data_IF_765945462392
#
_entry.id   IF_765945462392
#
_cell.length_a   1.000
_cell.length_b   1.000
_cell.length_c   1.000
_cell.angle_alpha   90.00
_cell.angle_beta   90.00
_cell.angle_gamma   90.00
#
_symmetry.space_group_name_H-M   'P 1'
#
loop_
_entity.id
_entity.type
_entity.pdbx_description
1 polymer ?
#
# COMPACT_ATOMS: atom_id res chain seq x y z
N UNK A 1 -71.60 -37.13 90.44
CA UNK A 1 -72.45 -36.69 88.92
C UNK A 1 -71.96 -35.79 87.82
N UNK A 2 -71.06 -36.11 86.44
CA UNK A 2 -70.38 -35.74 85.39
C UNK A 2 -68.94 -35.14 85.67
N UNK A 3 -68.34 -36.40 84.62
CA UNK A 3 -67.48 -35.46 83.19
C UNK A 3 -66.41 -34.52 83.73
N UNK A 4 -65.55 -35.12 82.84
CA UNK A 4 -63.69 -35.10 82.94
C UNK A 4 -63.83 -33.72 82.09
N UNK A 5 -62.35 -33.14 81.95
CA UNK A 5 -61.54 -32.97 80.65
C UNK A 5 -59.98 -33.23 81.33
N UNK A 6 -59.38 -33.77 80.91
CA UNK A 6 -57.81 -33.80 80.02
C UNK A 6 -56.72 -32.90 80.43
N UNK A 7 -55.86 -33.35 80.93
CA UNK A 7 -54.14 -32.96 81.30
C UNK A 7 -53.60 -32.32 79.62
N UNK A 8 -52.83 -31.56 79.81
CA UNK A 8 -51.82 -31.18 79.02
C UNK A 8 -50.46 -30.45 79.45
N UNK A 9 -49.17 -31.06 79.76
CA UNK A 9 -47.92 -30.16 80.46
C UNK A 9 -47.30 -31.18 78.97
N UNK A 10 -46.44 -29.54 78.73
CA UNK A 10 -45.36 -29.92 78.04
C UNK A 10 -43.72 -30.31 78.54
N UNK A 11 -42.94 -30.89 77.55
CA UNK A 11 -41.40 -30.71 77.41
C UNK A 11 -40.83 -29.75 76.70
N UNK A 12 -39.92 -29.59 77.06
CA UNK A 12 -39.13 -28.51 76.09
C UNK A 12 -38.43 -30.00 75.20
N UNK A 13 -37.96 -29.86 74.37
CA UNK A 13 -36.46 -30.61 73.97
C UNK A 13 -35.77 -30.12 72.57
N UNK A 14 -34.52 -29.85 73.42
CA UNK A 14 -32.90 -29.12 72.35
C UNK A 14 -33.01 -30.25 70.63
N UNK A 15 -32.82 -29.35 69.88
CA UNK A 15 -32.28 -30.15 68.46
C UNK A 15 -31.01 -29.87 68.33
N UNK A 16 -30.15 -31.00 67.66
CA UNK A 16 -28.66 -31.03 67.47
C UNK A 16 -28.56 -30.34 66.03
N UNK A 17 -27.39 -29.72 66.02
CA UNK A 17 -27.06 -28.92 64.49
C UNK A 17 -26.05 -30.38 63.97
N UNK A 18 -26.48 -30.43 62.87
CA UNK A 18 -25.76 -31.05 61.40
C UNK A 18 -25.25 -30.21 60.57
N UNK A 19 -24.13 -29.93 60.63
CA UNK A 19 -23.49 -28.74 59.82
C UNK A 19 -23.00 -30.10 58.37
N UNK A 20 -24.05 -30.00 57.29
CA UNK A 20 -23.62 -30.43 55.94
C UNK A 20 -22.89 -29.44 54.83
N UNK A 21 -21.52 -29.99 54.49
CA UNK A 21 -20.42 -29.07 53.51
C UNK A 21 -21.53 -29.14 52.13
N UNK A 22 -22.24 -28.28 52.08
CA UNK A 22 -22.16 -28.18 50.15
C UNK A 22 -20.89 -27.60 49.63
N UNK A 23 -20.58 -28.70 48.73
CA UNK A 23 -20.00 -28.04 47.83
C UNK A 23 -20.21 -27.12 46.36
N UNK A 24 -20.81 -26.30 46.04
CA UNK A 24 -20.60 -25.45 44.70
C UNK A 24 -20.17 -25.88 43.84
N UNK A 25 -20.69 -26.08 42.33
CA UNK A 25 -20.03 -26.08 41.64
C UNK A 25 -19.65 -24.64 40.82
N UNK A 26 -18.28 -24.56 40.99
CA UNK A 26 -18.19 -22.87 39.87
C UNK A 26 -18.17 -23.26 38.58
N UNK A 27 -19.09 -23.60 38.02
CA UNK A 27 -19.02 -22.95 36.58
C UNK A 27 -17.90 -22.09 36.26
N UNK A 28 -17.60 -22.66 35.64
CA UNK A 28 -16.14 -21.62 34.69
C UNK A 28 -17.34 -21.20 33.41
N UNK A 29 -17.79 -20.04 33.66
CA UNK A 29 -18.15 -18.62 32.48
C UNK A 29 -16.89 -19.02 31.33
N UNK A 30 -16.99 -19.98 30.45
CA UNK A 30 -15.99 -19.51 29.04
C UNK A 30 -16.68 -17.86 29.14
N UNK A 31 -15.79 -16.87 28.72
CA UNK A 31 -16.11 -16.06 27.64
C UNK A 31 -16.47 -15.84 26.77
N UNK A 32 -17.50 -15.78 26.49
CA UNK A 32 -17.62 -15.67 25.10
C UNK A 32 -16.91 -14.59 24.54
N UNK A 33 -16.17 -15.05 23.28
CA UNK A 33 -15.54 -14.45 22.46
C UNK A 33 -16.20 -13.58 21.81
N UNK A 34 -15.94 -12.38 21.64
CA UNK A 34 -16.99 -11.69 21.09
C UNK A 34 -16.87 -11.48 19.89
N UNK A 35 -18.27 -12.56 19.42
CA UNK A 35 -18.14 -13.01 17.85
C UNK A 35 -18.45 -11.65 16.82
N UNK A 36 -18.64 -10.57 16.96
CA UNK A 36 -18.06 -8.98 16.15
C UNK A 36 -17.09 -9.07 15.82
N UNK A 37 -16.55 -9.08 14.22
CA UNK A 37 -15.08 -8.83 13.61
C UNK A 37 -15.04 -6.97 14.14
N UNK A 38 -13.99 -7.42 14.36
CA UNK A 38 -13.20 -5.57 14.78
C UNK A 38 -13.82 -4.92 13.34
N UNK A 39 -13.70 -3.76 13.94
CA UNK A 39 -14.00 -2.79 12.75
C UNK A 39 -11.98 -2.40 11.89
N UNK A 40 -12.32 -2.38 10.61
CA UNK A 40 -11.07 -2.30 9.81
C UNK A 40 -10.01 -1.03 10.38
N UNK A 41 -10.69 -0.17 10.86
CA UNK A 41 -10.18 0.94 11.61
C UNK A 41 -9.27 0.86 12.92
N UNK A 42 -9.82 -0.30 13.43
CA UNK A 42 -9.00 -0.71 14.65
C UNK A 42 -7.42 -1.23 14.04
N UNK A 43 -7.01 -1.69 13.18
CA UNK A 43 -5.91 -2.14 12.35
C UNK A 43 -5.41 -0.85 11.68
N UNK A 44 -5.98 0.46 11.26
CA UNK A 44 -5.33 1.55 10.17
C UNK A 44 -4.26 1.65 11.27
N UNK A 45 -3.10 2.20 10.85
CA UNK A 45 -1.52 3.22 11.65
C UNK A 45 -2.04 4.30 10.99
N UNK A 46 -1.49 5.22 12.15
CA UNK A 46 -0.80 6.19 12.05
C UNK A 46 0.75 6.59 11.12
N UNK A 47 0.90 7.39 10.30
CA UNK A 47 1.43 8.04 9.49
C UNK A 47 2.18 8.93 10.34
N UNK A 48 3.63 8.57 10.83
CA UNK A 48 4.83 9.24 11.25
C UNK A 48 5.56 10.26 10.62
N UNK A 49 6.12 9.95 9.59
CA UNK A 49 6.98 10.54 8.90
C UNK A 49 6.97 11.97 8.58
N UNK A 50 5.78 12.70 8.70
CA UNK A 50 5.49 14.08 8.19
C UNK A 50 5.42 14.19 6.82
N UNK A 51 5.70 13.05 5.96
CA UNK A 51 5.26 12.95 4.35
C UNK A 51 5.25 12.01 3.54
N UNK A 52 5.85 11.14 3.28
CA UNK A 52 5.19 9.87 2.50
C UNK A 52 5.17 9.08 3.17
N UNK A 53 4.14 7.79 3.90
CA UNK A 53 4.82 6.36 4.92
C UNK A 53 3.28 5.72 4.43
N UNK A 54 3.40 5.06 5.03
CA UNK A 54 2.36 4.03 5.30
C UNK A 54 0.92 3.92 5.92
N UNK A 55 0.34 5.28 6.59
CA UNK A 55 -0.57 5.56 7.39
C UNK A 55 -1.55 5.64 7.02
N UNK A 56 -2.95 5.90 7.49
CA UNK A 56 -4.20 5.94 6.85
C UNK A 56 -4.23 7.42 7.02
N UNK A 57 -4.08 8.33 7.51
CA UNK A 57 -3.92 9.51 7.79
C UNK A 57 -3.23 10.86 6.78
N UNK A 58 -3.14 10.29 5.65
CA UNK A 58 -2.43 10.46 4.48
C UNK A 58 -3.25 12.16 4.80
N UNK A 59 -2.05 13.32 4.25
CA UNK A 59 -2.53 14.42 4.07
C UNK A 59 -3.07 15.20 2.97
N UNK A 60 -4.19 15.16 2.71
CA UNK A 60 -5.14 15.34 1.56
C UNK A 60 -4.31 17.30 1.06
N UNK A 61 -3.69 18.21 1.80
CA UNK A 61 -3.41 19.52 1.55
C UNK A 61 -2.28 18.93 0.77
N UNK A 62 -0.83 18.10 1.18
CA UNK A 62 0.01 17.42 0.55
C UNK A 62 -0.03 16.85 -0.74
N UNK A 63 -1.08 15.57 0.13
CA UNK A 63 -1.27 14.63 -1.17
C UNK A 63 -2.30 14.73 -2.63
N UNK A 64 -2.33 14.30 -3.49
CA UNK A 64 -3.61 14.47 -4.72
C UNK A 64 -4.59 13.16 -3.82
N UNK A 65 -6.26 13.31 -4.07
CA UNK A 65 -7.00 12.17 -3.89
C UNK A 65 -6.61 10.99 -4.99
N UNK A 66 -6.42 9.93 -4.11
CA UNK A 66 -6.27 8.89 -4.70
C UNK A 66 -7.16 8.50 -5.89
N UNK A 67 -8.68 8.93 -5.53
CA UNK A 67 -10.43 8.20 -6.10
C UNK A 67 -10.16 9.31 -7.33
N UNK A 68 -11.43 8.34 -7.91
CA UNK A 68 -11.71 9.27 -8.96
C UNK A 68 -10.77 9.35 -10.39
N UNK A 69 -10.96 10.18 -11.06
CA UNK A 69 -10.45 10.50 -12.50
C UNK A 69 -9.43 11.99 -11.95
N UNK A 70 -8.39 11.40 -12.57
CA UNK A 70 -6.91 12.34 -12.32
C UNK A 70 -6.87 13.19 -13.78
N UNK A 71 -7.11 14.35 -14.09
CA UNK A 71 -6.65 15.03 -15.17
C UNK A 71 -5.31 15.34 -15.23
N UNK A 72 -4.88 14.43 -16.51
CA UNK A 72 -2.99 14.67 -16.69
C UNK A 72 -2.78 15.47 -18.12
N UNK A 73 -1.76 16.07 -17.82
CA UNK A 73 -1.13 16.43 -19.15
C UNK A 73 -0.08 16.14 -19.43
N UNK A 74 0.33 15.56 -20.41
CA UNK A 74 1.46 15.21 -20.71
C UNK A 74 2.28 16.25 -21.76
N UNK A 75 3.57 16.89 -21.14
CA UNK A 75 4.32 17.85 -22.12
C UNK A 75 5.85 17.36 -22.39
N UNK A 76 6.16 17.14 -23.81
CA UNK A 76 7.37 16.79 -24.00
C UNK A 76 8.41 17.82 -24.08
N UNK A 77 9.88 17.59 -23.28
CA UNK A 77 10.40 18.59 -24.07
C UNK A 77 11.78 18.51 -24.19
N UNK A 78 11.94 19.25 -25.11
CA UNK A 78 13.87 19.19 -25.36
C UNK A 78 14.88 20.34 -25.01
N UNK A 79 16.12 20.44 -25.24
CA UNK A 79 16.90 20.87 -24.60
C UNK A 79 17.86 22.10 -25.62
N UNK A 80 18.27 23.21 -25.44
CA UNK A 80 19.53 23.66 -26.32
C UNK A 80 20.55 22.58 -26.52
N UNK A 81 20.96 21.66 -25.98
CA UNK A 81 22.00 20.63 -26.14
C UNK A 81 21.30 19.66 -26.26
N UNK A 82 20.07 19.12 -26.02
CA UNK A 82 19.55 18.08 -27.00
C UNK A 82 18.29 18.35 -27.52
N UNK A 83 18.09 18.92 -28.32
CA UNK A 83 16.94 18.98 -29.45
C UNK A 83 16.41 17.48 -30.05
N UNK A 84 14.97 17.78 -30.00
CA UNK A 84 14.29 16.63 -30.64
C UNK A 84 14.15 16.61 -31.75
N UNK A 85 14.46 15.48 -32.73
CA UNK A 85 14.22 15.13 -34.09
C UNK A 85 13.18 14.59 -34.64
N UNK A 86 12.54 13.40 -33.27
CA UNK A 86 11.22 12.23 -33.47
C UNK A 86 9.65 12.75 -32.97
N UNK A 87 9.06 12.04 -33.12
CA UNK A 87 7.90 12.33 -32.77
C UNK A 87 7.33 12.30 -31.64
N UNK A 88 6.72 13.16 -30.89
CA UNK A 88 6.37 13.10 -29.40
C UNK A 88 5.25 11.66 -29.62
N UNK A 89 4.60 11.62 -30.69
CA UNK A 89 3.70 10.02 -30.46
C UNK A 89 4.41 9.01 -29.97
N UNK A 90 5.91 8.55 -30.11
CA UNK A 90 6.18 7.66 -29.60
C UNK A 90 6.22 7.54 -28.16
N UNK A 91 6.40 8.85 -27.40
CA UNK A 91 6.75 9.02 -25.92
C UNK A 91 5.28 9.09 -25.56
N UNK A 92 4.30 9.64 -26.09
CA UNK A 92 2.51 9.66 -25.74
C UNK A 92 2.43 7.72 -25.63
N UNK A 93 2.69 7.19 -26.27
CA UNK A 93 2.33 5.60 -26.92
C UNK A 93 3.27 4.84 -25.54
N UNK A 94 4.25 4.66 -25.07
CA UNK A 94 5.22 4.31 -24.21
C UNK A 94 4.77 4.54 -22.56
N UNK A 95 3.93 5.32 -22.30
CA UNK A 95 3.14 5.86 -21.27
C UNK A 95 1.71 5.84 -21.03
N UNK A 96 0.79 5.49 -22.56
CA UNK A 96 -0.35 5.25 -22.58
C UNK A 96 -0.92 4.23 -21.50
N UNK A 97 -0.11 3.25 -21.70
CA UNK A 97 -1.01 1.75 -20.60
C UNK A 97 -0.69 2.22 -18.83
N UNK A 98 -0.07 3.25 -19.10
CA UNK A 98 -0.23 3.40 -17.16
C UNK A 98 -2.01 3.88 -17.22
N UNK A 99 -2.67 4.04 -17.90
CA UNK A 99 -4.14 4.53 -17.60
C UNK A 99 -4.84 3.54 -16.97
N UNK A 100 -4.81 2.48 -18.16
CA UNK A 100 -5.36 0.10 -17.98
C UNK A 100 -4.71 0.17 -16.64
N UNK A 101 -3.46 0.02 -16.71
CA UNK A 101 -2.51 -0.58 -15.82
C UNK A 101 -3.04 -0.17 -13.61
N UNK A 102 -3.06 1.25 -13.94
CA UNK A 102 -4.09 2.27 -12.86
C UNK A 102 -5.12 1.36 -12.70
N UNK A 103 -5.73 1.78 -13.18
CA UNK A 103 -7.78 1.61 -13.44
C UNK A 103 -7.77 0.37 -12.99
N UNK A 104 -7.11 -0.64 -13.50
CA UNK A 104 -7.03 -2.21 -13.30
C UNK A 104 -6.49 -2.41 -11.51
N UNK A 105 -5.31 -1.88 -10.83
CA UNK A 105 -4.59 -1.85 -9.76
C UNK A 105 -5.75 -1.05 -9.06
N UNK A 106 -6.44 -0.77 -9.49
CA UNK A 106 -7.50 0.35 -8.17
C UNK A 106 -8.81 0.13 -8.54
N UNK A 107 -9.33 -1.71 -9.34
CA UNK A 107 -10.58 -1.74 -9.85
C UNK A 107 -11.43 -0.26 -10.51
N UNK A 108 -10.78 0.14 -10.68
CA UNK A 108 -11.67 1.09 -11.84
C UNK A 108 -12.12 2.29 -10.82
N UNK A 109 -11.26 2.28 -9.43
CA UNK A 109 -11.35 3.56 -8.27
C UNK A 109 -10.77 4.45 -8.44
N UNK A 110 -9.37 4.49 -9.75
CA UNK A 110 -8.55 5.64 -10.19
C UNK A 110 -8.39 5.58 -11.32
N UNK A 111 -8.65 6.55 -11.91
CA UNK A 111 -9.03 6.82 -13.36
C UNK A 111 -7.61 8.03 -13.69
N UNK A 112 -6.48 7.57 -14.57
CA UNK A 112 -5.69 8.87 -15.14
C UNK A 112 -6.82 9.15 -16.46
N UNK A 113 -7.11 10.34 -16.74
CA UNK A 113 -6.99 10.60 -17.89
C UNK A 113 -6.15 11.42 -18.52
N UNK A 114 -5.50 11.17 -19.37
CA UNK A 114 -3.97 11.22 -19.84
C UNK A 114 -4.36 11.59 -21.19
N UNK A 115 -4.53 13.18 -21.15
CA UNK A 115 -3.98 13.68 -22.40
C UNK A 115 -2.08 14.85 -22.99
N UNK A 116 -2.43 14.81 -23.74
CA UNK A 116 -0.87 15.41 -24.24
C UNK A 116 -0.69 16.51 -25.37
N UNK A 117 0.20 17.27 -24.62
CA UNK A 117 0.70 18.14 -25.60
C UNK A 117 1.47 17.69 -26.86
N UNK A 118 0.66 17.11 -28.21
CA UNK A 118 2.05 16.68 -28.77
C UNK A 118 2.75 18.03 -29.69
N UNK A 119 3.71 18.74 -29.03
CA UNK A 119 4.98 19.22 -29.49
C UNK A 119 5.86 18.97 -28.62
N UNK A 120 7.41 19.33 -29.08
CA UNK A 120 8.40 19.93 -28.28
C UNK A 120 8.59 21.29 -27.16
N UNK A 121 8.44 21.58 -26.59
CA UNK A 121 8.62 22.40 -25.67
C UNK A 121 9.95 22.63 -25.33
N UNK A 122 10.63 23.85 -25.64
CA UNK A 122 12.17 24.16 -25.39
C UNK A 122 11.91 24.39 -24.15
N UNK A 123 12.98 23.84 -23.40
CA UNK A 123 13.33 24.23 -22.49
C UNK A 123 14.19 25.15 -21.76
N UNK A 124 14.80 26.05 -21.22
CA UNK A 124 15.42 27.59 -21.48
C UNK A 124 17.08 27.14 -21.08
N UNK A 125 17.48 25.97 -20.36
CA UNK A 125 18.75 25.59 -20.42
C UNK A 125 19.18 24.05 -20.51
N UNK A 126 19.93 23.96 -20.80
CA UNK A 126 20.76 22.91 -21.20
C UNK A 126 20.45 21.66 -20.01
N UNK A 127 20.42 20.50 -20.47
CA UNK A 127 19.77 19.54 -20.07
C UNK A 127 20.60 18.76 -18.75
N UNK A 128 22.24 19.04 -19.16
CA UNK A 128 23.00 18.81 -17.75
C UNK A 128 22.58 20.06 -16.62
N UNK A 129 22.34 20.86 -17.07
CA UNK A 129 22.09 22.08 -15.73
C UNK A 129 20.93 21.78 -14.61
N UNK A 130 20.31 20.95 -15.22
CA UNK A 130 19.14 20.71 -13.89
C UNK A 130 19.59 19.43 -13.06
N UNK A 131 20.95 18.75 -13.33
CA UNK A 131 21.19 18.00 -12.37
C UNK A 131 20.74 16.70 -11.93
N UNK A 132 20.15 16.04 -12.62
CA UNK A 132 18.88 14.79 -12.91
C UNK A 132 20.36 13.83 -12.46
N UNK A 133 20.85 13.23 -11.36
CA UNK A 133 21.78 12.32 -10.50
C UNK A 133 21.46 11.95 -9.45
N UNK A 134 22.15 10.92 -8.70
CA UNK A 134 21.40 10.25 -7.21
C UNK A 134 22.07 11.80 -6.62
N UNK A 135 20.87 12.26 -5.34
CA UNK A 135 20.91 13.50 -4.80
C UNK A 135 20.25 14.45 -5.43
N UNK A 136 20.07 14.68 -6.37
CA UNK A 136 19.02 15.66 -6.86
C UNK A 136 18.04 16.18 -5.59
N UNK A 137 18.38 17.87 -5.71
CA UNK A 137 17.72 18.31 -4.49
C UNK A 137 16.50 18.99 -5.04
N UNK A 138 15.74 19.23 -3.93
CA UNK A 138 13.90 19.96 -4.22
C UNK A 138 14.00 21.03 -5.20
N UNK A 139 15.01 21.79 -4.74
CA UNK A 139 15.01 22.86 -5.63
C UNK A 139 15.29 22.76 -6.84
N UNK A 140 16.34 21.80 -7.28
CA UNK A 140 17.16 21.90 -8.68
C UNK A 140 15.67 21.17 -9.65
N UNK A 141 14.96 19.91 -8.47
CA UNK A 141 13.82 19.64 -9.41
C UNK A 141 12.48 20.62 -9.34
N UNK A 142 12.25 20.97 -8.80
CA UNK A 142 11.33 22.19 -8.87
C UNK A 142 11.72 23.45 -9.73
N UNK A 143 13.02 23.25 -9.99
CA UNK A 143 13.54 24.59 -10.98
C UNK A 143 13.05 24.02 -12.56
N UNK A 144 13.28 22.65 -12.77
CA UNK A 144 12.84 21.96 -13.94
C UNK A 144 11.65 21.55 -14.11
N UNK A 145 10.71 22.01 -12.93
CA UNK A 145 9.24 21.73 -13.14
C UNK A 145 9.04 22.97 -13.92
N UNK A 146 9.12 23.95 -12.80
CA UNK A 146 8.58 25.38 -13.06
C UNK A 146 9.38 25.64 -14.37
N UNK A 147 10.52 25.39 -15.05
CA UNK A 147 10.74 26.06 -16.51
C UNK A 147 10.09 25.00 -17.35
N UNK A 148 9.87 23.65 -17.24
CA UNK A 148 8.62 22.89 -18.23
C UNK A 148 7.69 23.53 -18.46
N UNK A 149 6.90 24.07 -17.01
CA UNK A 149 5.34 24.75 -16.84
C UNK A 149 5.37 25.94 -17.56
N UNK A 150 6.49 26.74 -17.54
CA UNK A 150 6.73 28.16 -17.67
C UNK A 150 6.85 28.26 -19.36
N UNK A 151 7.41 27.24 -19.98
CA UNK A 151 7.61 27.49 -21.27
C UNK A 151 5.97 26.56 -21.75
N UNK A 152 5.33 25.90 -21.86
CA UNK A 152 4.23 25.20 -21.85
C UNK A 152 3.35 25.89 -21.82
N UNK A 153 3.30 27.31 -20.53
CA UNK A 153 1.69 27.98 -20.37
C UNK A 153 1.25 28.69 -21.79
N UNK A 154 1.65 29.05 -22.38
CA UNK A 154 1.25 29.73 -23.37
C UNK A 154 0.46 28.98 -24.98
N UNK A 155 1.01 27.53 -24.45
CA UNK A 155 0.60 26.75 -25.66
C UNK A 155 -0.46 25.73 -24.87
N UNK A 156 -0.99 25.53 -23.20
CA UNK A 156 -2.15 24.72 -23.20
C UNK A 156 -2.57 25.45 -21.50
N UNK A 157 -3.73 25.90 -21.38
CA UNK A 157 -4.52 25.76 -19.81
C UNK A 157 -4.54 25.24 -18.85
N UNK A 158 -3.33 25.08 -18.35
CA UNK A 158 -3.22 24.22 -17.43
C UNK A 158 -3.56 23.63 -15.73
N UNK A 159 -4.73 25.09 -15.61
CA UNK A 159 -5.62 24.86 -14.64
C UNK A 159 -7.20 24.20 -14.77
N UNK A 160 -6.59 23.26 -16.22
CA UNK A 160 -7.67 22.11 -16.66
C UNK A 160 -7.39 20.63 -16.36
N UNK A 161 -6.07 21.28 -15.62
CA UNK A 161 -4.83 19.72 -14.78
C UNK A 161 -5.03 19.60 -13.33
N UNK A 162 -4.98 18.16 -13.08
CA UNK A 162 -4.69 18.60 -11.48
C UNK A 162 -3.03 17.95 -11.51
N UNK A 163 -2.60 17.15 -12.32
CA UNK A 163 -1.00 17.11 -12.45
C UNK A 163 -0.36 17.03 -13.78
N UNK A 164 0.36 17.64 -13.78
CA UNK A 164 1.84 17.22 -15.42
C UNK A 164 2.78 16.20 -15.16
N UNK A 165 2.26 15.63 -16.17
CA UNK A 165 3.49 14.22 -16.53
C UNK A 165 4.75 15.12 -17.59
N UNK A 166 6.32 15.05 -17.40
CA UNK A 166 6.74 15.89 -17.96
C UNK A 166 8.12 14.98 -18.47
N UNK A 167 7.96 14.65 -19.80
CA UNK A 167 8.50 13.56 -20.56
C UNK A 167 9.85 14.48 -21.53
N UNK A 168 11.06 13.91 -21.38
CA UNK A 168 12.33 14.44 -21.89
C UNK A 168 12.19 13.92 -23.65
N UNK A 169 13.18 14.48 -24.32
CA UNK A 169 13.55 13.90 -25.52
C UNK A 169 14.96 12.72 -24.63
N UNK A 170 14.76 11.01 -26.19
CA UNK A 170 15.94 10.74 -26.21
C UNK A 170 17.27 11.19 -25.84
N UNK A 171 17.23 12.37 -27.08
CA UNK A 171 18.34 12.77 -27.03
C UNK A 171 19.44 13.88 -25.28
N UNK A 172 18.05 13.41 -24.71
CA UNK A 172 18.69 14.41 -23.51
C UNK A 172 19.13 13.53 -22.41
N UNK A 173 20.13 12.81 -22.47
CA UNK A 173 20.80 11.90 -21.88
C UNK A 173 21.17 12.09 -20.39
N UNK A 174 21.17 13.47 -20.42
CA UNK A 174 21.25 13.86 -19.14
C UNK A 174 20.09 14.37 -18.13
N UNK A 175 18.64 13.73 -18.14
CA UNK A 175 17.86 13.82 -17.77
C UNK A 175 17.61 12.21 -17.53
N UNK A 176 18.38 11.59 -16.54
CA UNK A 176 18.43 10.23 -16.75
C UNK A 176 17.98 9.03 -15.95
N UNK A 177 16.60 9.63 -14.89
CA UNK A 177 15.62 9.09 -13.82
C UNK A 177 14.53 9.55 -13.84
N UNK A 178 13.92 8.73 -13.24
CA UNK A 178 11.81 9.20 -13.23
C UNK A 178 11.80 10.03 -11.03
N UNK A 179 11.50 10.81 -11.04
CA UNK A 179 11.22 11.44 -10.11
C UNK A 179 9.69 12.02 -9.91
N UNK A 180 8.72 12.10 -8.71
CA UNK A 180 7.93 12.54 -8.62
C UNK A 180 8.18 14.20 -7.90
N UNK A 181 7.41 14.83 -8.65
CA UNK A 181 7.37 16.09 -8.16
C UNK A 181 6.25 16.57 -6.53
N UNK A 182 6.37 17.06 -5.76
CA UNK A 182 5.38 16.89 -4.80
C UNK A 182 5.56 18.48 -4.26
N UNK A 183 4.75 19.47 -4.43
CA UNK A 183 5.14 20.57 -4.17
C UNK A 183 5.19 20.60 -2.31
N UNK A 184 6.29 21.43 -1.82
CA UNK A 184 6.72 21.85 -0.52
C UNK A 184 6.13 22.81 -0.31
N UNK A 185 5.36 23.50 0.67
CA UNK A 185 4.69 24.88 1.41
C UNK A 185 5.66 25.66 1.71
N UNK A 186 6.59 25.53 2.06
CA UNK A 186 8.11 26.25 2.38
C UNK A 186 8.59 26.58 0.89
N UNK A 187 8.40 26.66 -0.09
CA UNK A 187 8.73 27.03 -1.48
C UNK A 187 8.16 27.63 -2.38
N UNK A 188 8.18 28.80 -3.18
CA UNK A 188 7.56 29.52 -4.02
C UNK A 188 6.67 28.57 -4.80
N UNK A 189 6.90 27.30 -4.92
CA UNK A 189 6.05 26.41 -6.14
C UNK A 189 6.37 26.57 -7.15
N UNK A 190 5.23 26.28 -8.34
CA UNK A 190 5.37 26.59 -9.53
C UNK A 190 3.45 26.96 -9.88
N UNK A 191 3.32 27.75 -10.27
CA UNK A 191 2.15 28.45 -10.88
C UNK A 191 1.54 28.96 -12.01
N UNK A 192 0.99 28.75 -12.81
CA UNK A 192 0.48 28.83 -14.24
C UNK A 192 -0.66 28.74 -14.31
N UNK A 193 -1.49 29.80 -14.94
CA UNK A 193 -3.11 30.04 -15.42
C UNK A 193 -3.69 30.05 -14.22
N UNK A 194 -3.27 30.93 -12.91
CA UNK A 194 -3.29 31.60 -11.65
C UNK A 194 -3.64 30.04 -10.78
N UNK A 195 -3.37 29.00 -10.95
CA UNK A 195 -3.32 27.85 -10.49
C UNK A 195 -2.04 27.08 -10.13
N UNK A 196 -1.67 26.79 -8.83
CA UNK A 196 -0.71 26.52 -8.10
C UNK A 196 -0.82 24.67 -8.21
N UNK A 197 0.20 24.48 -9.80
CA UNK A 197 0.17 23.20 -9.59
C UNK A 197 0.92 22.65 -8.55
N UNK A 198 0.93 21.29 -7.89
CA UNK A 198 1.04 20.79 -6.63
C UNK A 198 1.82 19.59 -6.63
N UNK A 199 1.70 18.59 -8.24
CA UNK A 199 1.95 17.77 -8.22
C UNK A 199 2.51 17.67 -9.94
N UNK A 200 3.55 16.95 -10.02
CA UNK A 200 4.15 16.13 -11.61
C UNK A 200 4.77 15.06 -10.91
N UNK A 201 4.73 14.35 -12.31
CA UNK A 201 5.56 13.06 -12.61
C UNK A 201 6.77 13.85 -13.69
N UNK A 202 8.05 13.82 -13.07
CA UNK A 202 8.83 13.86 -14.24
C UNK A 202 9.68 12.61 -14.69
N UNK A 203 9.75 12.33 -15.63
CA UNK A 203 10.66 10.93 -16.38
C UNK A 203 12.00 11.48 -16.93
N UNK A 204 12.77 10.18 -16.60
CA UNK A 204 14.33 9.76 -16.98
C UNK A 204 14.19 8.87 -18.18
N UNK A 205 15.59 8.35 -18.88
CA UNK A 205 15.55 7.92 -19.67
C UNK A 205 15.32 6.68 -19.17
N UNK A 206 15.30 6.04 -17.99
CA UNK A 206 14.44 4.62 -17.65
C UNK A 206 13.69 4.51 -17.57
N UNK A 207 12.57 5.64 -18.30
CA UNK A 207 11.45 4.91 -18.81
C UNK A 207 11.71 4.00 -20.11
N UNK A 208 12.70 4.60 -20.55
CA UNK A 208 12.54 3.34 -21.69
C UNK A 208 12.92 1.78 -21.03
N UNK A 209 13.21 1.65 -20.24
CA UNK A 209 13.40 0.36 -19.38
C UNK A 209 12.38 -0.15 -18.64
N UNK A 210 12.26 1.07 -18.13
CA UNK A 210 10.39 0.44 -17.01
C UNK A 210 9.45 0.40 -17.45
N UNK A 211 9.03 1.22 -18.63
CA UNK A 211 8.08 1.50 -19.33
C UNK A 211 6.86 2.25 -18.54
N UNK A 212 5.43 1.74 -19.16
CA UNK A 212 4.61 2.51 -18.28
C UNK A 212 3.92 1.97 -16.99
N UNK A 213 4.80 1.40 -16.28
CA UNK A 213 4.69 1.24 -14.90
C UNK A 213 5.66 2.12 -14.40
N UNK A 214 6.67 2.53 -14.52
CA UNK A 214 6.92 3.64 -13.94
C UNK A 214 6.36 5.02 -13.56
N UNK A 215 5.28 5.47 -14.69
CA UNK A 215 4.08 6.14 -14.33
C UNK A 215 3.17 6.13 -13.59
N UNK A 216 2.84 4.36 -13.28
CA UNK A 216 2.37 3.79 -12.29
C UNK A 216 3.52 4.12 -10.89
N UNK A 217 4.20 3.87 -10.74
CA UNK A 217 4.84 4.06 -9.30
C UNK A 217 4.89 5.65 -9.13
N UNK A 218 5.57 6.97 -9.97
CA UNK A 218 5.91 7.83 -9.36
C UNK A 218 4.03 8.55 -9.02
N UNK A 219 2.96 7.85 -9.99
CA UNK A 219 2.03 8.67 -9.25
C UNK A 219 1.48 7.98 -8.14
N UNK A 220 1.99 6.85 -7.38
CA UNK A 220 1.79 6.92 -6.21
C UNK A 220 2.38 7.20 -5.23
N UNK A 221 3.89 8.33 -5.62
CA UNK A 221 4.08 8.70 -4.48
C UNK A 221 3.06 10.22 -4.42
N UNK A 222 2.11 10.89 -5.83
CA UNK A 222 1.09 12.09 -5.61
C UNK A 222 0.03 11.55 -4.34
N UNK A 223 -0.24 9.94 -4.20
CA UNK A 223 -1.16 9.62 -3.05
C UNK A 223 -0.62 9.07 -2.16
N UNK A 224 0.72 9.90 -1.44
CA UNK A 224 1.20 9.84 -0.90
C UNK A 224 1.88 8.31 0.10
N UNK A 225 2.01 7.31 -0.77
CA UNK A 225 3.19 5.59 -0.90
C UNK A 225 4.60 6.31 -0.73
N UNK A 226 5.17 5.46 -0.08
CA UNK A 226 6.84 6.05 -0.19
C UNK A 226 7.22 5.20 -0.93
N UNK A 227 8.48 5.30 -1.64
CA UNK A 227 9.31 4.15 -1.91
C UNK A 227 9.73 2.75 -0.75
N UNK A 228 9.42 1.71 -1.29
CA UNK A 228 9.49 0.51 -0.22
C UNK A 228 10.87 -0.49 -0.77
N UNK A 229 11.42 -0.03 -1.30
CA UNK A 229 13.22 -0.38 -1.84
C UNK A 229 14.13 0.36 -1.12
N UNK A 230 15.22 -0.23 -0.64
CA UNK A 230 16.29 0.33 0.27
C UNK A 230 16.75 1.56 -0.66
N UNK A 231 18.02 2.63 -0.10
CA UNK A 231 18.38 3.74 -0.56
C UNK A 231 19.79 3.55 -0.24
N UNK A 232 19.98 2.30 1.03
CA UNK A 232 21.49 2.27 1.37
C UNK A 232 22.11 0.76 1.25
N UNK A 233 21.45 0.30 1.31
CA UNK A 233 21.40 -1.15 1.04
C UNK A 233 21.21 -1.81 0.11
N UNK A 234 21.42 -3.24 -0.40
CA UNK A 234 20.45 -4.23 -1.79
C UNK A 234 19.36 -3.70 -1.89
N UNK A 235 19.28 -2.44 -3.00
CA UNK A 235 17.81 -2.18 -3.59
C UNK A 235 16.76 -2.85 -3.14
N UNK A 236 16.33 -3.89 -3.83
CA UNK A 236 15.09 -4.13 -3.78
C UNK A 236 14.86 -5.61 -2.42
N UNK A 237 15.40 -5.56 -1.59
CA UNK A 237 15.64 -6.31 0.13
C UNK A 237 14.24 -6.71 0.79
N UNK A 238 13.77 -5.20 0.18
CA UNK A 238 12.66 -5.21 1.61
C UNK A 238 10.68 -5.74 0.45
N UNK A 239 10.33 -4.96 0.25
CA UNK A 239 9.07 -5.36 -0.78
C UNK A 239 9.77 -6.63 -2.26
N UNK A 240 10.63 -6.42 -2.83
CA UNK A 240 11.07 -7.34 -4.32
C UNK A 240 10.06 -6.78 -5.01
N UNK A 241 9.52 -7.67 -5.73
CA UNK A 241 9.23 -7.69 -6.90
C UNK A 241 7.55 -7.95 -6.71
N UNK A 242 7.05 -7.41 -5.34
CA UNK A 242 5.79 -7.74 -4.86
C UNK A 242 4.63 -6.56 -4.68
N UNK A 243 5.46 -5.07 -5.42
CA UNK A 243 4.59 -4.22 -5.40
C UNK A 243 5.65 -3.31 -6.13
N UNK A 244 5.08 -2.46 -6.99
CA UNK A 244 5.53 -1.24 -7.86
C UNK A 244 6.82 -0.19 -7.35
N UNK A 245 5.64 -0.21 -6.12
CA UNK A 245 6.83 1.06 -5.31
C UNK A 245 7.83 0.23 -4.53
N UNK A 246 8.36 -1.35 -4.78
CA UNK A 246 9.54 -1.76 -4.16
C UNK A 246 10.43 -2.34 -5.81
N UNK A 247 9.79 -2.53 -6.56
CA UNK A 247 10.42 -3.11 -7.84
C UNK A 247 9.64 -2.46 -9.30
N UNK A 248 9.51 -1.78 -9.81
CA UNK A 248 9.18 -1.53 -11.26
C UNK A 248 9.29 -2.51 -11.96
N UNK A 249 9.92 -3.13 -11.99
CA UNK A 249 9.74 -4.38 -13.30
C UNK A 249 10.28 -5.92 -12.55
N UNK A 250 9.60 -5.41 -10.91
CA UNK A 250 9.00 -6.96 -10.16
C UNK A 250 7.95 -7.59 -11.29
N UNK A 251 7.50 -9.61 -11.52
CA UNK A 251 7.09 -10.10 -11.68
C UNK A 251 5.27 -10.27 -11.09
N UNK A 252 5.34 -9.03 -10.14
CA UNK A 252 4.15 -8.70 -8.71
C UNK A 252 4.06 -7.47 -9.22
N UNK A 253 4.17 -6.88 -9.95
CA UNK A 253 3.97 -5.67 -9.38
C UNK A 253 2.46 -5.29 -9.08
N UNK A 254 1.44 -5.48 -8.76
CA UNK A 254 0.35 -5.11 -8.14
C UNK A 254 0.47 -4.20 -7.05
N UNK A 255 -0.32 -2.94 -7.02
CA UNK A 255 0.09 -2.74 -5.71
C UNK A 255 -0.67 -3.61 -4.34
N UNK A 256 0.05 -3.75 -3.30
CA UNK A 256 -0.23 -4.13 -1.84
C UNK A 256 -1.81 -4.09 -1.72
N UNK A 257 -2.19 -5.30 -1.16
CA UNK A 257 -3.62 -4.53 -0.39
C UNK A 257 -3.83 -3.84 0.43
N UNK A 258 -2.16 -3.75 1.21
CA UNK A 258 -2.20 -2.42 2.39
C UNK A 258 -2.41 -1.10 1.69
N UNK A 259 -1.35 -0.64 0.28
CA UNK A 259 -1.74 0.34 0.38
C UNK A 259 -2.91 0.38 -0.90
N UNK A 260 -4.02 -0.38 -1.45
CA UNK A 260 -4.81 -0.45 -1.99
C UNK A 260 -5.88 0.04 -0.77
N UNK A 261 -5.70 -0.15 0.56
CA UNK A 261 -6.60 -0.01 1.26
C UNK A 261 -6.31 1.73 1.83
N UNK A 262 -5.20 1.83 2.13
CA UNK A 262 -4.72 2.63 2.51
C UNK A 262 -5.17 4.22 1.19
N UNK A 263 -5.30 3.55 0.46
CA UNK A 263 -5.27 4.82 -1.23
C UNK A 263 -6.95 4.73 -0.74
N UNK A 264 -7.82 4.32 -0.34
CA UNK A 264 -9.57 3.77 0.02
C UNK A 264 -10.12 2.85 -1.27
N UNK A 265 -9.31 2.22 -2.29
CA UNK A 265 -9.45 1.49 -3.00
C UNK A 265 -9.93 0.09 -2.74
N UNK A 266 -9.24 -0.32 -1.85
CA UNK A 266 -9.91 -1.75 -1.21
C UNK A 266 -11.11 -0.61 -0.07
N UNK A 267 -12.09 -1.45 -0.02
CA UNK A 267 -13.14 -0.76 1.14
C UNK A 267 -13.17 -1.12 3.47
N UNK A 268 -13.38 -0.82 3.88
CA UNK A 268 -13.05 -1.07 4.87
C UNK A 268 -13.55 -2.76 5.50
N UNK A 269 -15.16 -2.50 4.46
CA UNK A 269 -15.93 -4.13 4.70
C UNK A 269 -14.82 -5.36 4.11
N UNK A 270 -14.20 -4.93 3.17
CA UNK A 270 -12.97 -6.26 2.33
C UNK A 270 -11.59 -6.30 3.20
N UNK A 271 -11.36 -5.85 5.02
CA UNK A 271 -10.60 -5.85 5.72
C UNK A 271 -10.99 -6.37 6.64
N UNK A 272 -10.03 -7.96 7.01
CA UNK A 272 -10.50 -8.34 8.52
C UNK A 272 -9.21 -8.12 9.26
N UNK A 273 -9.76 -7.01 10.23
CA UNK A 273 -8.71 -6.67 11.18
C UNK A 273 -8.99 -7.84 12.84
N UNK A 274 -7.49 -7.98 13.23
CA UNK A 274 -7.63 -8.62 14.69
C UNK A 274 -6.53 -7.58 15.17
N UNK A 275 -7.08 -6.40 16.16
CA UNK A 275 -6.06 -5.55 16.68
C UNK A 275 -5.53 -5.61 17.74
N UNK A 276 -5.38 -7.15 18.31
CA UNK A 276 -4.22 -7.20 19.62
C UNK A 276 -4.61 -8.66 19.78
N UNK A 277 -4.13 -9.19 21.01
CA UNK A 277 -4.08 -10.70 21.15
C UNK A 277 -5.50 -11.53 20.94
N UNK A 278 -5.41 -12.65 20.76
CA UNK A 278 -7.01 -13.34 20.18
C UNK A 278 -6.23 -13.97 18.73
N UNK A 279 -7.45 -14.27 17.87
CA UNK A 279 -7.40 -15.22 16.91
C UNK A 279 -8.69 -15.06 15.63
N UNK A 280 -8.14 -15.11 14.34
CA UNK A 280 -9.23 -14.73 13.51
C UNK A 280 -8.86 -15.81 12.15
N UNK A 281 -9.91 -16.34 11.71
CA UNK A 281 -9.89 -16.87 10.67
C UNK A 281 -10.51 -16.61 9.63
N UNK A 282 -9.61 -16.48 8.64
CA UNK A 282 -10.35 -15.40 7.04
C UNK A 282 -10.06 -16.34 6.18
N UNK A 283 -11.53 -16.15 5.39
CA UNK A 283 -11.00 -16.36 3.54
C UNK A 283 -10.47 -14.77 2.37
N UNK A 284 -9.72 -14.73 1.89
CA UNK A 284 -8.93 -14.38 1.61
C UNK A 284 -9.59 -14.28 -0.02
N UNK A 285 -9.83 -13.38 -0.75
CA UNK A 285 -9.89 -13.36 -2.36
C UNK A 285 -8.98 -12.23 -2.74
N UNK A 286 -8.41 -13.22 -4.13
CA UNK A 286 -7.17 -12.70 -5.04
C UNK A 286 -7.26 -11.18 -5.12
N UNK A 287 -6.02 -10.45 -4.65
CA UNK A 287 -5.72 -9.02 -4.89
C UNK A 287 -6.15 -8.52 -6.54
N UNK A 288 -6.20 -9.65 -7.21
CA UNK A 288 -5.90 -8.93 -8.21
C UNK A 288 -7.53 -9.12 -8.98
N UNK A 289 -8.03 -9.15 -8.37
CA UNK A 289 -9.65 -10.02 -8.51
C UNK A 289 -10.90 -8.80 -7.96
N UNK A 290 -11.66 -8.52 -8.33
CA UNK A 290 -12.66 -7.39 -7.31
C UNK A 290 -13.73 -8.14 -6.60
N UNK A 291 -13.32 -7.13 -5.45
CA UNK A 291 -14.65 -7.41 -3.92
C UNK A 291 -13.97 -8.69 -3.12
N UNK A 292 -14.53 -9.44 -2.23
CA UNK A 292 -14.37 -10.03 -0.68
C UNK A 292 -13.17 -9.20 -0.27
N UNK A 293 -13.04 -10.23 0.90
CA UNK A 293 -12.11 -9.46 1.75
C UNK A 293 -10.63 -9.62 1.23
N UNK A 294 -9.94 -8.82 1.28
CA UNK A 294 -8.71 -8.50 0.61
C UNK A 294 -7.56 -8.88 1.33
N UNK A 295 -7.23 -8.14 2.13
CA UNK A 295 -6.47 -8.59 3.20
C UNK A 295 -7.06 -8.87 4.91
N UNK A 296 -5.80 -9.40 5.31
CA UNK A 296 -6.28 -9.63 7.01
C UNK A 296 -4.98 -9.05 7.60
N UNK A 297 -5.48 -8.28 8.56
CA UNK A 297 -4.33 -7.51 8.81
C UNK A 297 -4.42 -7.61 10.71
N UNK A 298 -3.16 -8.15 11.52
CA UNK A 298 -2.90 -8.65 12.78
C UNK A 298 -1.73 -6.90 13.30
N UNK A 299 -2.43 -6.17 13.94
CA UNK A 299 -1.55 -4.86 14.53
C UNK A 299 -1.14 -5.38 15.77
N UNK A 300 0.17 -4.85 15.33
CA UNK A 300 1.35 -5.27 16.30
C UNK A 300 2.19 -4.64 17.54
N UNK A 301 1.89 -2.80 16.77
CA UNK A 301 1.67 -1.77 17.64
C UNK A 301 0.85 -0.84 17.12
N UNK A 302 1.95 0.93 17.71
CA UNK A 302 1.07 1.95 17.19
C UNK A 302 1.20 2.05 15.77
N UNK A 303 2.32 1.61 15.02
CA UNK A 303 2.53 1.89 14.03
C UNK A 303 3.20 0.68 13.09
N UNK A 304 2.53 -0.20 13.57
CA UNK A 304 3.33 -1.39 12.41
C UNK A 304 2.15 -2.56 12.80
N UNK A 305 1.77 -3.87 11.98
CA UNK A 305 0.84 -4.41 11.53
C UNK A 305 1.46 -5.42 10.93
N UNK A 306 1.23 -6.82 10.75
CA UNK A 306 1.52 -7.77 9.88
C UNK A 306 0.22 -7.92 9.22
N UNK A 307 0.46 -8.08 7.62
CA UNK A 307 -0.69 -8.45 6.30
C UNK A 307 -0.51 -9.10 5.87
N UNK A 308 -1.56 -10.07 5.85
CA UNK A 308 -1.60 -11.46 4.76
C UNK A 308 -2.65 -11.02 3.52
N UNK A 309 -1.93 -11.47 2.30
CA UNK A 309 -3.13 -11.28 1.14
C UNK A 309 -3.18 -11.95 0.51
N UNK A 310 -3.97 -12.46 -0.36
CA UNK A 310 -3.63 -13.83 -1.21
C UNK A 310 -3.22 -12.56 -2.94
N UNK A 311 -2.32 -13.82 -3.60
CA UNK A 311 -2.38 -12.86 -4.59
C UNK A 311 -1.94 -14.77 -5.78
N UNK A 312 -1.98 -14.34 -7.03
CA UNK A 312 -2.65 -14.95 -8.19
C UNK A 312 -1.92 -14.48 -9.33
N UNK A 313 -0.97 -15.43 -10.03
CA UNK A 313 -0.42 -14.86 -11.80
C UNK A 313 -1.64 -14.48 -12.71
N UNK A 314 -1.89 -13.33 -12.08
CA UNK A 314 -2.99 -12.91 -13.17
C UNK A 314 -3.40 -11.00 -13.01
N UNK A 315 -3.71 -10.72 -13.97
CA UNK A 315 -4.01 -9.15 -13.77
C UNK A 315 -2.61 -8.39 -14.09
N UNK A 316 -2.37 -7.63 -13.02
CA UNK A 316 -1.03 -6.66 -13.01
C UNK A 316 0.28 -7.35 -12.63
N UNK A 317 -0.08 -9.07 -11.98
CA UNK A 317 0.50 -9.71 -11.31
C UNK A 317 0.89 -11.31 -12.44
N UNK A 318 0.44 -10.95 -13.74
CA UNK A 318 0.16 -12.08 -14.48
C UNK A 318 2.09 -12.56 -14.95
N UNK A 319 2.97 -11.73 -14.16
CA UNK A 319 4.38 -12.81 -14.30
C UNK A 319 4.94 -13.47 -13.00
N UNK A 320 4.13 -13.68 -12.04
CA UNK A 320 4.50 -13.46 -10.70
C UNK A 320 4.93 -15.01 -10.66
N UNK A 321 5.89 -14.98 -10.37
CA UNK A 321 7.06 -15.93 -9.92
C UNK A 321 6.45 -17.37 -8.94
N UNK A 322 5.50 -16.85 -7.70
CA UNK A 322 4.81 -17.98 -7.24
C UNK A 322 3.49 -17.16 -6.69
N UNK A 323 2.37 -18.10 -6.00
CA UNK A 323 1.46 -17.67 -5.69
C UNK A 323 0.95 -18.17 -4.50
N UNK A 324 0.01 -17.74 -3.69
CA UNK A 324 -0.61 -18.03 -2.85
C UNK A 324 -0.65 -17.01 -1.63
N UNK A 325 -0.29 -17.10 -0.41
CA UNK A 325 -0.47 -16.05 0.85
C UNK A 325 0.72 -15.06 0.42
N UNK A 326 0.68 -13.73 0.44
CA UNK A 326 1.37 -13.26 0.85
C UNK A 326 1.41 -12.29 2.09
N UNK A 327 2.71 -12.84 3.04
CA UNK A 327 2.84 -11.94 4.39
C UNK A 327 3.75 -11.04 4.37
N UNK A 328 3.17 -9.91 5.15
CA UNK A 328 4.24 -8.90 4.94
C UNK A 328 4.24 -7.57 6.36
N UNK A 329 5.26 -8.14 6.73
CA UNK A 329 5.33 -6.15 7.87
C UNK A 329 5.67 -4.88 7.61
N UNK A 330 4.53 -3.93 7.93
CA UNK A 330 4.12 -2.69 7.65
C UNK A 330 4.87 -2.15 8.74
N UNK A 331 5.23 -0.76 8.55
CA UNK A 331 5.79 -0.03 9.48
C UNK A 331 5.53 1.64 9.18
N UNK A 332 4.88 2.41 9.76
CA UNK A 332 3.89 3.96 9.56
C UNK A 332 4.94 4.67 10.04
N UNK A 333 6.23 4.31 10.66
CA UNK A 333 6.95 5.42 10.86
C UNK A 333 8.47 5.40 10.24
N UNK A 334 8.49 4.13 9.48
CA UNK A 334 9.90 3.99 9.01
C UNK A 334 9.84 4.70 8.02
N UNK A 335 10.93 5.53 6.99
CA UNK A 335 11.06 6.71 5.96
C UNK A 335 11.21 5.71 5.22
N UNK A 336 10.48 6.60 3.87
CA UNK A 336 10.64 6.36 2.28
C UNK A 336 12.53 5.93 2.51
N UNK A 337 12.88 4.32 1.47
CA UNK A 337 14.16 4.29 1.34
C UNK A 337 14.47 3.45 2.24
N UNK A 338 13.66 2.95 3.73
CA UNK A 338 14.17 2.05 4.88
C UNK A 338 13.36 0.70 5.11
N UNK A 339 12.82 0.44 4.35
CA UNK A 339 11.66 -0.42 4.30
C UNK A 339 10.63 -0.20 4.99
N UNK A 340 9.56 0.42 4.86
CA UNK A 340 8.36 0.67 5.54
C UNK A 340 7.17 -0.42 5.42
N UNK A 341 7.49 -1.63 4.39
CA UNK A 341 7.20 -2.73 3.91
C UNK A 341 7.98 -3.85 3.70
N UNK A 342 7.62 -4.51 4.24
CA UNK A 342 9.11 -5.91 4.30
C UNK A 342 8.02 -7.39 3.76
N UNK A 343 8.19 -7.56 3.49
CA UNK A 343 7.91 -9.21 2.37
C UNK A 343 8.85 -10.10 3.75
N UNK A 344 7.47 -11.25 4.16
CA UNK A 344 8.32 -12.05 5.16
C UNK A 344 8.60 -13.38 4.05
N UNK A 345 9.31 -13.83 3.63
CA UNK A 345 9.71 -14.96 2.63
C UNK A 345 9.49 -16.91 3.22
N UNK A 346 8.57 -17.13 2.61
CA UNK A 346 8.17 -18.67 3.13
C UNK A 346 9.37 -19.53 2.80
N UNK A 347 9.89 -18.91 1.31
CA UNK A 347 11.01 -20.21 0.74
C UNK A 347 12.32 -19.24 0.54
N UNK A 348 12.67 -19.28 1.60
CA UNK A 348 14.37 -18.64 1.58
C UNK A 348 15.40 -19.58 1.30
N UNK A 349 15.42 -20.68 1.31
CA UNK A 349 16.22 -22.01 0.64
C UNK A 349 16.10 -22.37 -1.04
N UNK A 350 14.31 -21.82 -1.55
CA UNK A 350 14.28 -22.20 -2.77
C UNK A 350 15.38 -21.34 -3.75
N UNK A 351 15.67 -22.17 -4.66
CA UNK A 351 16.05 -21.77 -5.62
C UNK A 351 15.75 -20.70 -6.81
N UNK A 352 15.40 -19.80 -7.49
CA UNK A 352 14.56 -19.02 -8.21
C UNK A 352 14.45 -19.52 -9.17
N UNK A 353 13.90 -19.66 -10.10
CA UNK A 353 14.06 -19.70 -11.63
C UNK A 353 14.34 -18.27 -12.40
N UNK A 354 14.81 -18.73 -13.20
CA UNK A 354 15.54 -17.86 -14.53
C UNK A 354 14.76 -16.28 -14.88
N UNK A 355 14.95 -15.09 -13.99
CA UNK A 355 14.07 -14.07 -14.56
C UNK A 355 13.75 -13.71 -12.91
N UNK A 356 13.68 -14.80 -12.13
CA UNK A 356 12.84 -14.42 -10.70
C UNK A 356 13.94 -14.63 -9.50
N UNK A 357 13.90 -13.61 -8.49
CA UNK A 357 14.71 -13.68 -7.49
C UNK A 357 13.86 -14.29 -6.42
N UNK A 358 15.10 -14.38 -5.21
CA UNK A 358 14.58 -15.06 -3.66
C UNK A 358 13.15 -14.56 -3.29
N UNK A 359 12.97 -13.51 -3.04
CA UNK A 359 11.89 -12.42 -2.69
C UNK A 359 10.90 -13.04 -3.72
N UNK A 360 10.91 -12.99 -4.78
CA UNK A 360 9.38 -13.55 -5.46
C UNK A 360 8.73 -14.82 -5.42
N UNK A 361 10.00 -15.88 -4.73
CA UNK A 361 9.58 -16.61 -4.09
C UNK A 361 8.39 -16.31 -3.01
N UNK A 362 8.40 -15.53 -2.50
CA UNK A 362 8.18 -15.61 -0.83
C UNK A 362 6.05 -16.25 -0.58
N UNK A 363 5.55 -16.36 -1.67
CA UNK A 363 4.51 -16.92 -1.18
C UNK A 363 4.23 -18.05 -0.18
N UNK A 364 3.51 -17.95 0.43
CA UNK A 364 2.86 -19.18 1.28
C UNK A 364 2.15 -19.88 0.92
N UNK A 365 2.20 -21.50 0.92
CA UNK A 365 1.37 -22.27 0.42
C UNK A 365 0.54 -22.74 1.87
N UNK A 366 -0.36 -23.95 1.61
CA UNK A 366 -1.28 -24.49 2.82
C UNK A 366 -0.41 -25.15 3.89
N UNK A 367 -0.64 -25.47 4.95
CA UNK A 367 0.21 -26.12 5.77
C UNK A 367 1.59 -25.29 6.28
N UNK A 368 1.77 -24.20 5.58
CA UNK A 368 2.85 -23.51 5.86
C UNK A 368 2.27 -22.41 7.40
N UNK A 369 3.47 -21.50 7.80
CA UNK A 369 3.06 -20.73 9.12
C UNK A 369 4.04 -19.45 8.72
N UNK A 370 4.10 -18.71 9.20
CA UNK A 370 4.74 -17.33 9.88
C UNK A 370 4.41 -16.93 11.26
N UNK A 371 5.89 -17.13 11.83
CA UNK A 371 5.73 -16.17 13.47
C UNK A 371 7.23 -15.30 13.70
N UNK A 372 6.67 -14.56 14.29
CA UNK A 372 7.10 -13.46 14.91
C UNK A 372 7.42 -13.90 16.55
N UNK A 373 7.99 -14.00 17.36
CA UNK A 373 8.18 -14.82 18.68
C UNK A 373 8.42 -12.77 19.32
N UNK A 374 8.84 -12.16 18.76
CA UNK A 374 9.02 -11.17 19.49
C UNK A 374 7.60 -10.30 19.58
N UNK A 375 6.87 -10.47 18.49
CA UNK A 375 5.18 -10.08 18.79
C UNK A 375 4.15 -10.76 19.50
N UNK A 376 4.44 -12.24 18.73
CA UNK A 376 3.65 -13.40 19.23
C UNK A 376 3.19 -13.39 18.39
N UNK A 377 3.30 -13.11 16.79
CA UNK A 377 2.40 -12.92 15.89
C UNK A 377 2.78 -14.80 15.47
N UNK A 378 1.28 -15.21 14.85
CA UNK A 378 1.45 -16.60 14.06
C UNK A 378 0.28 -16.39 13.03
N UNK A 379 0.51 -16.63 11.52
CA UNK A 379 -0.23 -16.47 10.82
C UNK A 379 -0.12 -18.21 9.77
N UNK A 380 -0.87 -18.94 9.87
CA UNK A 380 -1.41 -20.08 9.78
C UNK A 380 -2.15 -19.93 8.03
N UNK A 381 -1.38 -20.65 6.87
CA UNK A 381 -2.21 -21.05 5.54
C UNK A 381 -3.24 -22.36 5.74
N UNK A 382 -4.04 -21.87 5.27
CA UNK A 382 -4.94 -23.62 6.18
C UNK A 382 -5.12 -24.35 4.93
N UNK A 383 -5.47 -23.11 3.55
CA UNK A 383 -6.06 -24.02 2.48
C UNK A 383 -5.69 -22.96 1.29
N UNK A 384 -6.34 -23.76 0.34
CA UNK A 384 -5.89 -22.51 -1.07
C UNK A 384 -6.93 -22.79 -1.77
N UNK A 385 -7.04 -22.21 -3.09
CA UNK A 385 -8.02 -22.61 -4.05
C UNK A 385 -8.71 -21.46 -5.36
N UNK A 386 -9.11 -21.82 -6.27
CA UNK A 386 -9.14 -20.39 -7.32
C UNK A 386 -10.03 -19.76 -6.52
N UNK A 387 -10.75 -19.69 -5.88
CA UNK A 387 -11.56 -18.21 -5.06
C UNK A 387 -10.80 -17.70 -4.39
N UNK A 388 -9.51 -18.40 -3.34
CA UNK A 388 -8.39 -17.21 -2.76
C UNK A 388 -7.92 -18.58 -1.62
N UNK A 389 -7.66 -17.77 -0.87
CA UNK A 389 -6.65 -18.81 0.32
C UNK A 389 -7.55 -18.61 1.89
N UNK A 390 -7.39 -19.34 2.44
CA UNK A 390 -8.01 -19.64 3.98
C UNK A 390 -6.53 -18.99 4.68
N UNK A 391 -6.53 -17.83 5.87
CA UNK A 391 -5.76 -17.83 6.74
C UNK A 391 -6.01 -18.19 8.25
N UNK A 392 -5.16 -18.42 9.34
CA UNK A 392 -6.03 -17.48 10.59
C UNK A 392 -4.63 -16.95 10.84
N UNK A 393 -4.68 -15.82 11.75
CA UNK A 393 -4.26 -15.05 12.55
C UNK A 393 -4.41 -14.99 13.89
N UNK A 394 -3.24 -15.09 14.81
CA UNK A 394 -2.88 -15.29 16.23
C UNK A 394 -1.92 -14.12 16.13
N UNK A 395 -2.42 -13.78 17.91
CA UNK A 395 -1.12 -13.42 18.75
C UNK A 395 -1.74 -13.50 20.24
N UNK A 396 -0.36 -13.77 20.45
CA UNK A 396 -0.82 -14.53 22.19
C UNK A 396 -0.58 -13.35 23.46
#
# INVERSE_FOLDING_TARGET
MSTLPTTRLRPLAAAIALASCLAAPTTATAAAEPNSPAPAADCALVGKTGWTDEGHNTDANQFQPSRGVRRVLTLFVDFPDAQATDSTDAYAAQLAPAADWMSRASYGRSQLAMSSLHRWIRMPADSGSYGFARGLTFEAHEKYVRDAITAADPYADLSQYDMVYVVPTKAAAAISFSPTYLFDPNTPGVTADGTRLKWAVTFGQDMWRWGYKVAAHETGHTFGLPDLYSFTAPTHQYAGGWDVMGNIAGPAPQYLGWHSWKLGWTRDNQVACLPGPGRRTVRLTPVERPGGTKIAVLRTGETTAYVAESRRAEGNDEAACSTGVLIYKVDSAAQTGEGPVRIMNANPTATPPTGCTQLDLAAYAPGQTFTDPDTGVRIDVLADGWAGDVVRLSKE
#
